data_IF_803754431392
#
_entry.id   IF_803754431392
#
_cell.length_a   1.000
_cell.length_b   1.000
_cell.length_c   1.000
_cell.angle_alpha   90.00
_cell.angle_beta   90.00
_cell.angle_gamma   90.00
#
_symmetry.space_group_name_H-M   'P 1'
#
loop_
_entity.id
_entity.type
_entity.pdbx_description
1 polymer ?
#
# COMPACT_ATOMS: atom_id res chain seq x y z
N UNK A 1 5.45 -19.40 -2.11
CA UNK A 1 6.84 -19.18 -3.64
C UNK A 1 6.45 -17.75 -4.20
N UNK A 2 7.46 -16.99 -4.35
CA UNK A 2 7.74 -15.61 -5.45
C UNK A 2 6.91 -14.43 -5.01
N UNK A 3 7.20 -13.10 -4.66
CA UNK A 3 8.54 -12.65 -5.36
C UNK A 3 9.22 -11.59 -4.26
N UNK A 4 10.27 -11.80 -4.17
CA UNK A 4 10.95 -10.23 -4.36
C UNK A 4 12.06 -10.06 -5.40
N UNK A 5 11.77 -10.71 -6.66
CA UNK A 5 12.45 -10.76 -7.89
C UNK A 5 11.49 -10.77 -8.62
N UNK A 6 10.67 -10.29 -8.91
CA UNK A 6 9.52 -9.55 -10.10
C UNK A 6 10.24 -8.35 -10.28
N UNK A 7 10.13 -7.30 -9.32
CA UNK A 7 10.55 -6.04 -9.26
C UNK A 7 11.60 -5.36 -9.86
N UNK A 8 12.35 -6.70 -10.19
CA UNK A 8 13.57 -6.36 -10.81
C UNK A 8 13.76 -6.57 -12.38
N UNK A 9 12.95 -7.36 -13.02
CA UNK A 9 12.19 -6.89 -14.66
C UNK A 9 11.01 -5.85 -14.93
N UNK A 10 10.55 -6.16 -13.85
CA UNK A 10 9.23 -4.34 -14.40
C UNK A 10 10.10 -3.22 -14.76
N UNK A 11 9.07 -2.56 -16.18
CA UNK A 11 9.54 -1.39 -16.73
C UNK A 11 9.31 -0.82 -15.63
N UNK A 12 9.43 0.42 -15.96
CA UNK A 12 8.96 2.00 -14.73
C UNK A 12 7.52 2.05 -15.33
N UNK A 13 6.87 2.18 -16.59
CA UNK A 13 5.59 2.31 -16.46
C UNK A 13 5.22 1.33 -15.85
N UNK A 14 5.34 -0.28 -15.52
CA UNK A 14 4.83 -1.01 -15.10
C UNK A 14 4.14 -0.92 -13.67
N UNK A 15 5.98 -0.53 -13.32
CA UNK A 15 5.96 -0.45 -11.48
C UNK A 15 4.82 1.22 -11.62
N UNK A 16 4.99 2.11 -12.24
CA UNK A 16 3.10 3.16 -12.30
C UNK A 16 2.35 3.05 -11.78
N UNK A 17 2.09 1.61 -12.58
CA UNK A 17 0.41 1.54 -12.95
C UNK A 17 0.59 0.56 -11.68
N UNK A 18 1.25 -0.17 -11.05
CA UNK A 18 1.41 -0.60 -9.68
C UNK A 18 0.63 0.22 -8.77
N UNK A 19 1.98 1.13 -8.53
CA UNK A 19 1.85 2.00 -7.96
C UNK A 19 1.00 2.72 -7.90
N UNK A 20 -0.05 3.13 -8.95
CA UNK A 20 -1.32 3.78 -8.42
C UNK A 20 -2.51 2.97 -8.03
N UNK A 21 -2.39 1.66 -8.21
CA UNK A 21 -2.97 0.56 -7.75
C UNK A 21 -3.50 0.49 -6.22
N UNK A 22 -1.71 0.14 -6.02
CA UNK A 22 -1.19 0.18 -4.68
C UNK A 22 -1.73 1.47 -3.72
N UNK A 23 -1.88 2.47 -4.50
CA UNK A 23 -2.21 4.18 -3.98
C UNK A 23 -3.49 4.18 -3.32
N UNK A 24 -4.47 3.31 -5.29
CA UNK A 24 -5.96 3.52 -4.53
C UNK A 24 -6.43 2.26 -3.63
N UNK A 25 -5.79 1.37 -3.22
CA UNK A 25 -5.92 -0.08 -2.16
C UNK A 25 -5.81 0.66 -1.09
N UNK A 26 -4.56 1.16 -0.89
CA UNK A 26 -4.48 2.29 0.64
C UNK A 26 -6.04 3.37 1.15
N UNK A 27 -6.10 3.65 -0.23
CA UNK A 27 -7.08 4.97 0.16
C UNK A 27 -8.81 3.86 0.65
N UNK A 28 -9.09 3.18 0.09
CA UNK A 28 -10.05 2.40 0.12
C UNK A 28 -9.99 1.80 1.62
N UNK A 29 -8.87 1.42 2.01
CA UNK A 29 -8.62 0.36 2.92
C UNK A 29 -8.72 1.56 4.39
N UNK A 30 -8.04 3.08 4.06
CA UNK A 30 -8.71 3.86 4.84
C UNK A 30 -9.95 4.18 5.34
N UNK A 31 -10.71 4.41 3.77
CA UNK A 31 -12.19 4.56 4.17
C UNK A 31 -12.38 3.72 4.20
N UNK A 32 -12.29 1.95 4.78
CA UNK A 32 -12.88 0.91 5.46
C UNK A 32 -12.82 1.03 6.73
N UNK A 33 -11.13 1.62 7.43
CA UNK A 33 -11.35 1.46 8.71
C UNK A 33 -12.41 3.02 9.08
N UNK A 34 -12.49 3.85 8.43
CA UNK A 34 -13.12 4.86 8.77
C UNK A 34 -14.46 4.72 8.91
N UNK A 35 -15.17 4.00 7.95
CA UNK A 35 -16.42 3.61 8.46
C UNK A 35 -16.43 2.90 9.36
N UNK A 36 -15.44 2.02 9.55
CA UNK A 36 -16.37 0.55 11.01
C UNK A 36 -15.34 1.58 12.43
N UNK A 37 -14.91 2.38 12.36
CA UNK A 37 -14.52 3.55 13.48
C UNK A 37 -15.70 4.42 13.85
N UNK A 38 -16.31 4.52 12.72
CA UNK A 38 -17.45 5.45 13.19
C UNK A 38 -18.46 4.72 13.41
N UNK A 39 -19.19 3.62 12.75
CA UNK A 39 -20.15 2.85 13.43
C UNK A 39 -19.93 2.21 14.81
N UNK A 40 -18.80 2.32 15.68
CA UNK A 40 -18.40 2.11 16.81
C UNK A 40 -18.83 0.72 17.11
N UNK A 41 -19.31 -0.65 15.82
CA UNK A 41 -19.19 -1.87 16.40
C UNK A 41 -18.17 -2.14 16.71
N UNK A 42 -17.76 -2.90 18.40
CA UNK A 42 -16.45 -3.14 18.66
C UNK A 42 -15.49 -4.05 18.01
N UNK A 43 -14.99 -3.85 16.90
CA UNK A 43 -14.54 -4.65 15.84
C UNK A 43 -13.06 -4.59 16.09
N UNK A 44 -12.46 -4.09 17.25
CA UNK A 44 -11.57 -3.14 17.11
C UNK A 44 -9.76 -4.50 16.83
N UNK A 45 -10.52 -6.09 16.30
CA UNK A 45 -9.53 -6.82 15.91
C UNK A 45 -9.38 -6.62 14.37
N UNK A 46 -10.72 -6.30 13.29
CA UNK A 46 -10.70 -6.20 12.18
C UNK A 46 -10.34 -4.59 12.06
N UNK A 47 -9.99 -3.66 12.65
CA UNK A 47 -9.64 -2.59 12.36
C UNK A 47 -8.08 -2.37 13.19
N UNK A 48 -7.58 -3.10 13.68
CA UNK A 48 -6.36 -3.39 13.30
C UNK A 48 -5.50 -4.53 12.61
N UNK A 49 -6.11 -5.43 12.40
CA UNK A 49 -5.60 -6.40 11.19
C UNK A 49 -5.53 -5.58 9.65
N UNK A 50 -6.84 -4.31 9.78
CA UNK A 50 -6.84 -3.47 8.27
C UNK A 50 -5.70 -2.39 8.54
N UNK A 51 -5.38 -2.03 9.47
CA UNK A 51 -4.02 -1.00 9.86
C UNK A 51 -2.78 -1.83 9.23
N UNK A 52 -2.56 -3.14 10.09
CA UNK A 52 -1.44 -3.68 9.33
C UNK A 52 -1.63 -3.83 7.87
N UNK A 53 -2.59 -4.06 7.47
CA UNK A 53 -2.56 -3.86 6.28
C UNK A 53 -2.38 -3.18 5.41
N UNK A 54 -2.47 -1.59 6.11
CA UNK A 54 -2.32 -0.60 5.55
C UNK A 54 -1.08 0.29 5.49
N UNK A 55 -0.25 -0.28 6.84
CA UNK A 55 0.76 -0.02 6.37
C UNK A 55 1.76 -0.73 5.82
N UNK A 56 1.59 -2.27 5.37
CA UNK A 56 2.31 -3.01 4.39
C UNK A 56 2.17 -2.48 2.99
N UNK A 57 0.74 -1.99 2.51
CA UNK A 57 1.04 -1.51 1.38
C UNK A 57 1.47 -0.13 1.49
N UNK A 58 1.55 0.60 2.48
CA UNK A 58 2.31 2.07 2.51
C UNK A 58 3.99 1.70 2.21
N UNK A 59 4.25 0.33 2.90
CA UNK A 59 5.74 -0.09 2.58
C UNK A 59 6.36 -0.22 1.37
N UNK A 60 5.27 -1.07 0.77
CA UNK A 60 5.30 -1.21 -0.72
C UNK A 60 5.21 -0.25 -2.10
N UNK A 61 4.45 0.88 -1.25
CA UNK A 61 4.36 2.44 -2.42
C UNK A 61 5.49 2.92 -2.24
N UNK A 62 6.36 3.38 -0.68
CA UNK A 62 7.14 3.50 -0.96
C UNK A 62 8.57 2.70 -1.24
N UNK A 63 8.41 1.55 -1.31
CA UNK A 63 9.56 0.45 -2.10
C UNK A 63 9.73 0.89 -4.09
N UNK A 64 8.12 0.74 -4.05
CA UNK A 64 8.12 1.50 -5.62
C UNK A 64 8.53 2.77 -5.78
N UNK A 65 8.22 3.71 -4.94
CA UNK A 65 8.46 5.31 -4.89
C UNK A 65 10.00 5.06 -5.23
N UNK A 66 10.91 5.01 -4.04
CA UNK A 66 11.98 4.76 -4.06
C UNK A 66 12.95 4.25 -5.35
N UNK A 67 12.48 3.78 -6.10
CA UNK A 67 12.67 2.86 -7.04
C UNK A 67 12.48 3.62 -8.10
N UNK A 68 11.28 4.85 -8.62
CA UNK A 68 10.58 5.49 -9.37
C UNK A 68 11.49 6.60 -9.40
N UNK A 69 11.99 7.07 -8.28
CA UNK A 69 12.10 8.78 -7.97
C UNK A 69 14.09 8.74 -7.10
N UNK A 70 14.41 7.66 -7.80
CA UNK A 70 15.90 7.25 -7.29
C UNK A 70 16.80 8.86 -7.04
N UNK A 71 16.39 10.28 -6.85
CA UNK A 71 16.96 11.50 -7.47
C UNK A 71 16.39 12.30 -6.88
N UNK A 72 15.20 12.58 -5.56
CA UNK A 72 14.97 13.15 -4.81
C UNK A 72 15.48 13.66 -3.55
N UNK A 73 16.13 12.46 -2.92
CA UNK A 73 16.92 12.13 -1.66
C UNK A 73 18.44 12.29 -1.41
N UNK A 74 19.01 13.74 -2.07
CA UNK A 74 20.48 13.65 -1.96
C UNK A 74 20.59 15.43 -1.65
#
# INVERSE_FOLDING_TARGET
>A
MNAPTDLSMQTDDVLSVELEVFKQKHRDLDDAIHALVDRGTGDQLTIQRLKKQKLRLKDMIALIEDRLTPDIIA
#
